data_IF_252728302975
#
_entry.id   IF_252728302975
#
_cell.length_a   1.000
_cell.length_b   1.000
_cell.length_c   1.000
_cell.angle_alpha   90.00
_cell.angle_beta   90.00
_cell.angle_gamma   90.00
#
_symmetry.space_group_name_H-M   'P 1'
#
loop_
_entity.id
_entity.type
_entity.pdbx_description
1 polymer ?
#
# COMPACT_ATOMS: atom_id res chain seq x y z
N UNK A 1 -23.01 1.92 1.23
CA UNK A 1 -21.76 1.35 0.65
C UNK A 1 -20.69 1.36 1.30
N UNK A 2 -19.91 0.64 2.22
CA UNK A 2 -18.38 0.82 2.42
C UNK A 2 -17.28 1.19 1.25
N UNK A 3 -17.03 2.53 0.54
CA UNK A 3 -16.74 3.32 -0.27
C UNK A 3 -14.87 2.53 -0.79
N UNK A 4 -14.87 2.06 -1.66
CA UNK A 4 -13.55 1.85 -2.30
C UNK A 4 -12.97 2.73 -1.93
N UNK A 5 -11.89 1.96 -0.74
CA UNK A 5 -10.69 3.38 -0.43
C UNK A 5 -9.20 2.67 -0.04
N UNK A 6 -9.33 1.98 -1.17
CA UNK A 6 -8.31 1.07 -1.66
C UNK A 6 -7.15 2.11 -1.76
N UNK A 7 -7.18 3.53 -2.26
CA UNK A 7 -5.76 4.70 -2.15
C UNK A 7 -5.78 5.23 -1.04
N UNK A 8 -6.81 5.39 -0.28
CA UNK A 8 -6.02 5.55 1.24
C UNK A 8 -5.87 4.82 1.99
N UNK A 9 -6.20 3.23 1.68
CA UNK A 9 -5.44 2.33 2.45
C UNK A 9 -4.16 2.22 2.09
N UNK A 10 -3.85 2.36 1.01
CA UNK A 10 -2.12 2.40 0.44
C UNK A 10 -1.85 3.58 0.97
N UNK A 11 -2.28 4.78 0.97
CA UNK A 11 -1.62 6.52 1.91
C UNK A 11 -1.30 6.26 3.40
N UNK A 12 -2.45 5.05 3.84
CA UNK A 12 -2.37 4.84 5.46
C UNK A 12 -0.91 4.40 5.67
N UNK A 13 -1.13 3.20 5.05
CA UNK A 13 -0.16 2.09 4.85
C UNK A 13 1.37 3.29 4.90
N UNK A 14 1.43 3.44 4.12
CA UNK A 14 2.59 4.44 3.80
C UNK A 14 3.24 5.27 4.84
N UNK A 15 2.14 6.26 5.47
CA UNK A 15 2.37 7.22 6.49
C UNK A 15 2.77 6.51 7.79
N UNK A 16 2.06 5.41 8.03
CA UNK A 16 2.17 4.63 9.33
C UNK A 16 3.34 3.75 9.68
N UNK A 17 3.70 2.89 8.68
CA UNK A 17 4.73 1.86 8.53
C UNK A 17 5.93 2.78 9.51
N UNK A 18 6.84 1.50 9.85
CA UNK A 18 7.54 2.15 10.72
C UNK A 18 8.93 2.91 10.31
N UNK A 19 8.95 4.02 11.07
CA UNK A 19 9.88 5.04 10.82
C UNK A 19 11.36 4.61 9.84
N UNK A 20 12.26 3.23 10.61
CA UNK A 20 12.95 2.63 9.81
C UNK A 20 13.01 2.24 8.38
N UNK A 21 11.62 1.93 7.99
CA UNK A 21 11.12 1.61 6.85
C UNK A 21 11.09 2.66 5.74
N UNK A 22 10.42 3.51 5.91
CA UNK A 22 10.08 4.39 5.55
C UNK A 22 11.32 5.06 5.02
N UNK A 23 12.27 5.75 5.97
CA UNK A 23 13.75 6.02 5.93
C UNK A 23 14.77 5.43 4.82
N UNK A 24 14.66 4.22 4.97
CA UNK A 24 15.39 3.44 4.05
C UNK A 24 14.60 3.04 2.70
N UNK A 25 13.05 3.35 2.66
CA UNK A 25 12.48 3.41 1.19
C UNK A 25 12.78 4.98 0.87
N UNK A 26 12.48 5.60 1.46
CA UNK A 26 13.04 6.96 1.03
C UNK A 26 14.46 7.46 0.44
N UNK A 27 15.78 6.59 1.53
CA UNK A 27 17.17 7.06 1.49
C UNK A 27 16.98 8.39 2.17
N UNK A 28 15.85 8.74 3.28
CA UNK A 28 16.71 10.13 3.63
C UNK A 28 17.65 9.21 5.27
N UNK A 29 19.13 9.72 4.99
CA UNK A 29 20.16 9.81 6.18
C UNK A 29 21.30 9.92 5.69
N UNK A 30 22.44 10.41 6.40
CA UNK A 30 23.45 11.42 5.41
C UNK A 30 24.29 10.47 4.63
N UNK A 31 24.51 8.88 4.85
CA UNK A 31 24.73 8.23 4.37
C UNK A 31 24.00 6.96 3.62
N UNK A 32 22.66 7.30 3.65
CA UNK A 32 22.01 6.20 3.24
C UNK A 32 21.49 6.25 1.39
N UNK A 33 21.81 5.24 0.59
CA UNK A 33 20.88 4.68 -0.67
C UNK A 33 19.66 4.37 0.08
N UNK A 34 18.64 4.22 -1.01
CA UNK A 34 16.96 3.09 -1.16
C UNK A 34 17.92 1.96 -1.28
N UNK A 35 17.46 1.40 -0.18
CA UNK A 35 17.34 0.06 -0.37
C UNK A 35 16.42 -0.43 -0.85
N UNK A 36 16.54 -1.62 -1.93
CA UNK A 36 15.63 -2.66 -2.51
C UNK A 36 15.09 -3.26 -1.53
N UNK A 37 15.73 -4.02 -0.76
CA UNK A 37 15.32 -4.67 0.23
C UNK A 37 14.50 -4.75 1.29
N UNK A 38 14.06 -2.87 1.57
CA UNK A 38 13.53 -2.44 2.71
C UNK A 38 12.34 -2.11 2.17
N UNK A 39 12.71 -1.88 0.52
CA UNK A 39 11.30 -1.56 -0.20
C UNK A 39 10.52 -2.90 -0.85
N UNK A 40 10.93 -4.16 -0.67
CA UNK A 40 10.93 -5.01 -0.55
C UNK A 40 9.60 -5.20 0.79
N UNK A 41 10.28 -5.21 1.93
CA UNK A 41 9.61 -5.43 3.34
C UNK A 41 8.32 -4.50 3.22
N UNK A 42 7.97 -3.45 2.69
CA UNK A 42 7.50 -1.76 2.76
C UNK A 42 6.22 -2.95 1.61
N UNK A 43 6.42 -3.26 0.40
CA UNK A 43 5.55 -3.92 -0.44
C UNK A 43 4.85 -5.19 0.43
N UNK A 44 5.55 -6.04 0.78
CA UNK A 44 5.16 -7.30 1.54
C UNK A 44 3.84 -6.34 2.73
N UNK A 45 4.69 -5.35 3.30
CA UNK A 45 3.50 -4.57 4.70
C UNK A 45 2.64 -4.47 3.86
N UNK A 46 2.23 -3.80 2.60
CA UNK A 46 1.30 -3.36 1.92
C UNK A 46 -0.02 -4.06 1.42
N UNK A 47 1.08 -5.16 0.84
CA UNK A 47 0.31 -6.33 0.29
C UNK A 47 -0.42 -7.46 1.25
N UNK A 48 0.09 -7.34 2.67
CA UNK A 48 -0.48 -8.06 3.64
C UNK A 48 -1.47 -7.25 4.31
N UNK A 49 -1.59 -5.91 4.52
CA UNK A 49 -2.53 -5.08 4.65
C UNK A 49 -3.80 -4.77 3.80
N UNK A 50 -3.81 -4.91 2.42
CA UNK A 50 -4.74 -5.05 1.29
C UNK A 50 -4.78 -6.31 1.43
N UNK A 51 -5.01 -7.15 1.54
CA UNK A 51 -5.50 -8.81 1.41
C UNK A 51 -6.05 -9.12 2.40
N UNK A 52 -6.56 -7.68 3.59
CA UNK A 52 -7.20 -8.50 4.67
C UNK A 52 -8.60 -7.93 3.68
N UNK A 53 -8.92 -6.84 3.17
CA UNK A 53 -10.27 -6.69 2.90
C UNK A 53 -10.62 -6.63 1.30
N UNK A 54 -9.55 -7.03 0.34
CA UNK A 54 -8.64 -6.89 -1.30
C UNK A 54 -8.95 -7.89 -1.92
N UNK A 55 -9.42 -8.72 -2.86
CA UNK A 55 -8.63 -9.61 -3.88
C UNK A 55 -8.94 -9.18 -4.57
N UNK A 56 -7.44 -9.27 -5.30
CA UNK A 56 -7.03 -9.31 -6.72
C UNK A 56 -7.22 -10.25 -8.14
N UNK A 57 -7.82 -10.03 -8.88
CA UNK A 57 -7.50 -10.91 -10.14
C UNK A 57 -7.16 -10.53 -11.20
N UNK A 58 -6.42 -11.30 -12.42
CA UNK A 58 -5.94 -10.95 -13.52
C UNK A 58 -6.59 -11.87 -14.47
N UNK A 59 -7.32 -11.33 -15.50
CA UNK A 59 -7.48 -13.20 -16.38
C UNK A 59 -8.17 -14.26 -15.57
N UNK A 60 -9.27 -13.26 -15.38
CA UNK A 60 -9.85 -14.61 -14.36
C UNK A 60 -9.51 -15.40 -13.26
N UNK A 61 -7.79 -15.38 -12.77
CA UNK A 61 -7.36 -15.80 -11.82
C UNK A 61 -7.12 -15.10 -10.84
N UNK A 62 -6.68 -15.28 -9.55
CA UNK A 62 -6.91 -14.80 -8.61
C UNK A 62 -5.19 -14.66 -8.02
N UNK A 63 -4.69 -13.43 -8.12
CA UNK A 63 -3.46 -12.91 -8.17
C UNK A 63 -2.61 -13.74 -6.68
N UNK A 64 -1.41 -13.71 -6.95
CA UNK A 64 -1.13 -14.93 -5.59
C UNK A 64 -0.57 -13.58 -5.26
N UNK A 65 0.13 -13.69 -3.77
CA UNK A 65 0.84 -13.13 -2.53
C UNK A 65 2.05 -12.71 -3.20
N UNK A 66 2.65 -13.60 -3.79
CA UNK A 66 4.44 -12.97 -4.51
C UNK A 66 4.11 -12.21 -5.07
N UNK A 67 3.17 -12.45 -6.35
CA UNK A 67 3.07 -11.70 -7.45
C UNK A 67 2.87 -10.22 -7.13
N UNK A 68 1.29 -10.29 -6.69
CA UNK A 68 1.23 -8.64 -6.09
C UNK A 68 2.14 -8.05 -5.02
N UNK A 69 3.28 -8.89 -4.14
CA UNK A 69 4.29 -8.09 -3.78
C UNK A 69 5.22 -7.49 -4.56
N UNK A 70 5.84 -8.20 -5.84
CA UNK A 70 6.65 -8.25 -6.60
C UNK A 70 6.31 -7.15 -7.39
N UNK A 71 4.58 -7.04 -7.90
CA UNK A 71 4.41 -5.75 -8.75
C UNK A 71 4.32 -4.82 -7.44
N UNK A 72 3.95 -4.75 -6.44
CA UNK A 72 3.95 -3.47 -5.65
C UNK A 72 5.54 -2.49 -5.37
N UNK A 73 6.31 -3.85 -5.21
CA UNK A 73 7.62 -3.63 -5.00
C UNK A 73 8.37 -2.51 -6.19
N UNK A 74 7.92 -3.07 -7.66
CA UNK A 74 8.62 -2.87 -8.46
C UNK A 74 8.03 -1.40 -8.91
N UNK A 75 6.74 -0.82 -8.32
CA UNK A 75 6.25 0.31 -8.85
C UNK A 75 6.80 1.26 -7.71
N UNK A 76 7.01 0.64 -6.60
CA UNK A 76 7.71 1.70 -5.54
C UNK A 76 9.15 2.43 -5.93
N UNK A 77 9.61 1.22 -6.10
CA UNK A 77 11.02 0.78 -6.69
C UNK A 77 10.92 1.95 -7.88
N UNK A 78 10.54 2.19 -8.74
CA UNK A 78 10.23 3.30 -10.28
C UNK A 78 9.94 4.59 -9.04
N UNK A 79 9.23 4.52 -8.37
CA UNK A 79 9.30 6.29 -7.70
C UNK A 79 10.50 7.02 -7.88
N UNK A 80 10.36 8.29 -8.39
CA UNK A 80 11.40 8.98 -8.62
C UNK A 80 12.03 9.32 -7.05
N UNK A 81 13.39 9.41 -6.97
CA UNK A 81 14.35 9.38 -5.95
C UNK A 81 13.87 11.13 -5.06
N UNK A 82 12.89 11.84 -5.70
CA UNK A 82 12.79 13.31 -5.26
C UNK A 82 11.90 12.94 -4.51
N UNK A 83 10.66 12.74 -5.08
CA UNK A 83 9.53 12.28 -4.26
C UNK A 83 9.71 11.42 -3.16
N UNK A 84 10.50 9.91 -3.06
CA UNK A 84 10.75 9.20 -2.53
C UNK A 84 11.26 9.93 -1.17
N UNK A 85 12.63 10.73 -1.16
CA UNK A 85 13.05 11.66 -0.36
C UNK A 85 12.01 12.37 0.17
N UNK A 86 11.12 12.90 -0.33
CA UNK A 86 10.12 14.00 -0.07
C UNK A 86 9.27 13.23 1.33
N UNK A 87 8.70 11.82 1.11
CA UNK A 87 7.96 10.82 1.43
C UNK A 87 8.65 10.64 2.98
N UNK A 88 10.02 10.67 3.27
CA UNK A 88 11.02 10.38 4.04
C UNK A 88 11.31 11.25 5.00
N UNK A 89 10.82 12.75 4.91
CA UNK A 89 11.57 13.73 5.72
C UNK A 89 10.45 14.17 7.00
N UNK A 90 10.76 14.27 7.92
CA UNK A 90 9.99 14.99 9.43
C UNK A 90 9.09 15.79 8.66
N UNK A 91 9.11 16.79 7.63
CA UNK A 91 7.87 17.97 7.68
C UNK A 91 6.96 17.27 7.22
N UNK A 92 6.00 17.23 7.89
CA UNK A 92 4.05 16.86 7.51
C UNK A 92 4.19 17.46 6.55
N UNK A 93 4.18 18.67 5.88
CA UNK A 93 3.60 19.40 4.90
C UNK A 93 4.39 19.09 3.76
N UNK A 94 5.88 18.32 3.57
CA UNK A 94 6.43 18.38 2.55
C UNK A 94 5.89 16.29 2.53
N UNK A 95 6.22 15.62 3.47
CA UNK A 95 6.51 14.19 3.47
C UNK A 95 4.70 13.58 2.95
N UNK A 96 3.75 14.56 3.71
CA UNK A 96 1.99 13.80 3.39
C UNK A 96 1.92 14.02 1.46
N UNK A 97 2.04 15.08 1.01
CA UNK A 97 1.83 15.28 0.07
C UNK A 97 2.63 14.36 -0.98
N UNK A 98 4.12 13.92 -0.68
CA UNK A 98 4.67 12.84 -1.42
C UNK A 98 4.00 11.46 -1.07
N UNK A 99 3.79 10.89 0.19
CA UNK A 99 3.01 10.05 0.23
C UNK A 99 1.81 9.56 -0.43
N UNK A 100 0.73 10.66 -0.25
CA UNK A 100 -0.15 10.78 -1.25
C UNK A 100 0.13 10.59 -3.18
N UNK A 101 0.82 11.21 -3.62
CA UNK A 101 1.43 11.29 -4.48
C UNK A 101 1.52 9.15 -5.23
N UNK A 102 2.67 8.82 -3.97
CA UNK A 102 3.10 7.42 -4.36
C UNK A 102 1.62 6.50 -4.18
N UNK A 103 0.79 7.22 -3.04
CA UNK A 103 -0.13 6.05 -3.15
C UNK A 103 -0.47 6.20 -4.20
N UNK A 104 -1.73 7.43 -4.84
CA UNK A 104 -2.65 7.48 -6.37
C UNK A 104 -1.90 6.76 -7.30
N UNK A 105 -0.38 7.07 -7.39
CA UNK A 105 0.22 6.55 -8.37
C UNK A 105 0.39 4.33 -8.33
N UNK A 106 0.69 4.41 -7.11
CA UNK A 106 0.43 2.83 -6.59
C UNK A 106 -0.97 2.62 -6.89
N UNK A 107 -2.32 3.22 -6.53
CA UNK A 107 -3.53 3.13 -6.77
C UNK A 107 -4.15 2.93 -8.27
N UNK A 108 -3.79 3.78 -9.14
CA UNK A 108 -3.88 3.68 -10.50
C UNK A 108 -3.18 2.51 -11.04
N UNK A 109 -1.95 2.13 -10.73
CA UNK A 109 -1.03 0.96 -11.09
C UNK A 109 -1.81 -0.26 -10.82
N UNK A 110 -2.64 -0.62 -9.60
CA UNK A 110 -3.34 -2.02 -9.56
C UNK A 110 -4.69 -1.68 -10.21
N UNK A 111 -5.26 -0.07 -10.73
CA UNK A 111 -6.15 -0.72 -10.99
C UNK A 111 -6.60 -0.60 -12.98
N UNK A 112 -5.35 -0.04 -13.13
CA UNK A 112 -4.71 -0.61 -14.81
C UNK A 112 -4.53 -2.21 -14.66
N UNK A 113 -4.00 -2.73 -13.60
CA UNK A 113 -3.17 -4.39 -13.76
C UNK A 113 -4.25 -5.22 -13.75
N UNK A 114 -5.57 -4.86 -12.78
CA UNK A 114 -5.68 -6.19 -11.66
C UNK A 114 -7.37 -5.14 -11.38
N UNK A 115 -7.98 -6.54 -12.06
CA UNK A 115 -9.25 -6.23 -11.38
C UNK A 115 -9.71 -6.64 -10.23
N UNK A 116 -10.29 -5.54 -8.86
CA UNK A 116 -10.40 -5.85 -7.96
C UNK A 116 -11.73 -6.14 -7.00
N UNK A 117 -11.64 -6.87 -6.04
CA UNK A 117 -13.03 -6.90 -5.36
C UNK A 117 -13.12 -6.53 -3.50
N UNK A 118 -13.92 -5.73 -3.34
CA UNK A 118 -13.79 -5.80 -2.20
C UNK A 118 -14.67 -6.50 -0.82
N UNK A 119 -14.53 -7.23 0.13
CA UNK A 119 -15.17 -7.33 1.37
C UNK A 119 -14.59 -7.03 2.75
N UNK A 120 -15.41 -6.09 3.22
CA UNK A 120 -15.04 -5.56 4.79
C UNK A 120 -15.13 -7.03 5.85
N UNK A 121 -13.82 -7.02 6.10
CA UNK A 121 -13.78 -8.27 7.28
C UNK A 121 -13.69 -7.00 8.57
N UNK A 122 -14.40 -6.18 8.88
CA UNK A 122 -14.82 -5.62 10.01
C UNK A 122 -15.86 -6.01 10.61
N UNK A 123 -15.99 -6.52 12.24
CA UNK A 123 -17.02 -7.10 12.69
C UNK A 123 -18.22 -5.79 13.25
N UNK A 124 -17.85 -4.33 13.03
CA UNK A 124 -18.93 -3.75 13.21
C UNK A 124 -19.40 -2.94 11.90
N UNK A 125 -18.79 -3.24 10.61
CA UNK A 125 -19.53 -3.33 9.26
C UNK A 125 -20.64 -4.08 9.11
N UNK A 126 -21.71 -3.61 9.31
CA UNK A 126 -22.91 -4.38 8.80
C UNK A 126 -22.87 -5.84 6.91
N UNK A 127 -22.22 -4.75 6.66
CA UNK A 127 -21.57 -5.25 5.08
C UNK A 127 -21.24 -6.93 5.45
N UNK A 128 -20.13 -6.47 6.41
CA UNK A 128 -19.13 -7.65 6.41
C UNK A 128 -19.69 -9.08 7.28
N UNK A 129 -19.38 -10.29 6.36
CA UNK A 129 -19.39 -11.67 6.47
C UNK A 129 -19.45 -11.97 8.64
N UNK A 130 -18.51 -11.41 9.21
CA UNK A 130 -18.24 -11.20 10.55
C UNK A 130 -19.23 -10.73 11.33
N UNK A 131 -20.19 -9.46 10.93
CA UNK A 131 -20.76 -9.50 11.62
C UNK A 131 -22.50 -10.03 11.30
N UNK A 132 -22.61 -10.36 10.33
CA UNK A 132 -23.53 -11.38 9.66
C UNK A 132 -23.22 -12.43 11.03
N UNK A 133 -22.32 -13.20 11.38
CA UNK A 133 -22.15 -14.40 11.83
C UNK A 133 -22.21 -14.06 13.04
N UNK A 134 -21.95 -12.85 13.73
CA UNK A 134 -21.55 -12.73 14.84
C UNK A 134 -23.61 -12.61 15.54
N UNK A 135 -24.45 -11.62 14.93
CA UNK A 135 -25.94 -11.53 14.84
C UNK A 135 -26.64 -12.69 15.40
N UNK A 136 -26.22 -14.61 14.69
CA UNK A 136 -26.55 -15.26 15.11
C UNK A 136 -26.21 -15.81 15.82
#
# INVERSE_FOLDING_TARGET
>A
MPADDLETSIYLKLITAERTIRSNFAGTGQTRKRSPTITKVLAEELVSRLAVNYTFTKAGKVVDKPELVEFIFTRLWAVPDDIAKASGTKNVDVSQPAAKAIAHGLFLALDMEYIRSYESQDFLDPSSPRYINRAK
#
